data_IF_904392806406
#
_entry.id   IF_904392806406
#
_cell.length_a   1.000
_cell.length_b   1.000
_cell.length_c   1.000
_cell.angle_alpha   90.00
_cell.angle_beta   90.00
_cell.angle_gamma   90.00
#
_symmetry.space_group_name_H-M   'P 1'
#
loop_
_entity.id
_entity.type
_entity.pdbx_description
1 polymer ?
#
# COMPACT_ATOMS: atom_id res chain seq x y z
N UNK A 1 -11.03 6.95 19.55
CA UNK A 1 -10.59 5.72 18.92
C UNK A 1 -9.78 4.66 20.43
N UNK A 2 -10.90 3.82 20.61
CA UNK A 2 -10.48 2.65 21.49
C UNK A 2 -9.01 2.01 21.46
N UNK A 3 -7.94 1.54 22.07
CA UNK A 3 -7.03 0.53 22.00
C UNK A 3 -8.30 -0.95 21.74
N UNK A 4 -7.69 -1.48 20.22
CA UNK A 4 -8.26 -2.96 19.92
C UNK A 4 -8.16 -4.19 21.03
N UNK A 5 -9.66 -4.46 21.24
CA UNK A 5 -8.84 -5.56 22.65
C UNK A 5 -8.56 -6.46 22.13
N UNK A 6 -8.13 -7.66 23.13
CA UNK A 6 -7.32 -9.16 22.81
C UNK A 6 -8.36 -10.13 23.09
N UNK A 7 -8.50 -11.01 22.37
CA UNK A 7 -9.89 -11.87 23.02
C UNK A 7 -8.85 -13.33 22.62
N UNK A 8 -9.38 -14.11 23.68
CA UNK A 8 -8.79 -15.56 23.81
C UNK A 8 -9.51 -16.36 23.13
N UNK A 9 -8.99 -16.94 21.37
CA UNK A 9 -10.21 -17.87 20.48
C UNK A 9 -9.46 -19.27 21.18
N UNK A 10 -10.15 -19.84 21.56
CA UNK A 10 -9.97 -21.29 21.62
C UNK A 10 -8.96 -22.28 20.91
N UNK A 11 -9.29 -22.18 19.53
CA UNK A 11 -8.44 -22.45 18.58
C UNK A 11 -7.06 -21.75 17.69
N UNK A 12 -7.57 -20.56 17.80
CA UNK A 12 -6.18 -19.61 17.55
C UNK A 12 -5.39 -18.46 18.20
N UNK A 13 -6.01 -18.97 19.20
CA UNK A 13 -4.97 -18.66 20.48
C UNK A 13 -5.09 -16.59 20.44
N UNK A 14 -4.96 -16.30 21.24
CA UNK A 14 -4.81 -14.75 21.51
C UNK A 14 -4.56 -14.02 20.21
N UNK A 15 -5.69 -13.50 19.67
CA UNK A 15 -6.11 -12.46 18.65
C UNK A 15 -6.64 -11.55 18.83
N UNK A 16 -6.50 -10.53 18.27
CA UNK A 16 -6.96 -8.81 18.32
C UNK A 16 -8.37 -8.82 17.49
N UNK A 17 -9.40 -7.87 18.77
CA UNK A 17 -10.60 -8.47 17.53
C UNK A 17 -11.20 -8.02 16.76
N UNK A 18 -11.83 -7.95 16.24
CA UNK A 18 -12.50 -6.96 14.52
C UNK A 18 -13.01 -6.27 15.06
N UNK A 19 -12.19 -4.56 14.56
CA UNK A 19 -12.72 -3.62 15.06
C UNK A 19 -13.02 -2.50 14.00
N UNK A 20 -14.03 -1.81 13.89
CA UNK A 20 -14.23 -0.90 12.42
C UNK A 20 -13.50 0.09 11.84
N UNK A 21 -12.31 0.82 13.23
CA UNK A 21 -11.44 1.63 12.69
C UNK A 21 -10.11 1.12 12.31
N UNK A 22 -9.79 -0.15 12.02
CA UNK A 22 -8.60 -1.22 11.93
C UNK A 22 -8.84 -2.36 10.97
N UNK A 23 -7.38 -2.84 10.31
CA UNK A 23 -7.89 -3.74 9.65
C UNK A 23 -7.01 -4.75 9.81
N UNK A 24 -7.01 -6.60 9.87
CA UNK A 24 -6.48 -7.32 10.30
C UNK A 24 -4.96 -7.28 9.84
N UNK A 25 -4.34 -7.54 10.96
CA UNK A 25 -2.70 -7.84 10.63
C UNK A 25 -2.09 -5.96 10.63
N UNK A 26 -3.14 -4.69 10.24
CA UNK A 26 -2.49 -3.66 10.63
C UNK A 26 -2.22 -2.95 12.05
N UNK A 27 -0.90 -2.60 11.71
CA UNK A 27 -0.04 -1.68 13.04
C UNK A 27 -1.10 -0.58 13.11
N UNK A 28 -1.72 0.04 11.75
CA UNK A 28 -2.39 1.23 11.47
C UNK A 28 -4.06 1.13 11.85
N UNK A 29 -4.49 2.12 12.30
CA UNK A 29 -5.67 2.97 11.89
C UNK A 29 -6.07 2.81 10.32
N UNK A 30 -7.38 2.80 9.47
CA UNK A 30 -7.81 2.43 8.47
C UNK A 30 -7.38 3.84 7.81
N UNK A 31 -8.41 4.80 8.20
CA UNK A 31 -8.43 6.37 8.43
C UNK A 31 -6.57 6.97 8.04
N UNK A 32 -5.55 6.63 8.74
CA UNK A 32 -4.29 6.87 8.77
C UNK A 32 -3.42 5.99 7.19
N UNK A 33 -3.99 4.70 7.20
CA UNK A 33 -4.06 4.02 5.96
C UNK A 33 -4.40 4.74 4.84
N UNK A 34 -6.07 4.97 5.09
CA UNK A 34 -6.31 6.23 3.78
C UNK A 34 -5.76 7.38 3.75
N UNK A 35 -4.87 7.78 4.16
CA UNK A 35 -4.48 9.34 3.94
C UNK A 35 -3.07 9.23 3.74
N UNK A 36 -2.66 8.51 3.85
CA UNK A 36 -1.15 7.90 3.16
C UNK A 36 -1.34 6.91 1.44
N UNK A 37 -2.20 6.22 1.30
CA UNK A 37 -2.19 5.55 0.21
C UNK A 37 -2.49 6.71 -1.48
N UNK A 38 -3.10 7.19 -0.96
CA UNK A 38 -3.30 8.80 -1.86
C UNK A 38 -1.73 9.05 -2.42
N UNK A 39 -1.07 10.20 -1.53
CA UNK A 39 0.27 10.39 -1.78
C UNK A 39 1.50 9.33 -2.17
N UNK A 40 1.24 8.22 -1.59
CA UNK A 40 1.89 6.95 -2.24
C UNK A 40 1.80 6.28 -3.71
N UNK A 41 0.55 6.60 -4.09
CA UNK A 41 -0.16 6.39 -5.19
C UNK A 41 0.35 7.76 -6.43
N UNK A 42 0.20 8.92 -6.31
CA UNK A 42 0.23 9.92 -6.90
C UNK A 42 1.67 10.85 -6.71
N UNK A 43 2.66 10.28 -6.11
CA UNK A 43 3.75 11.39 -5.72
C UNK A 43 5.04 10.10 -6.09
N UNK A 44 6.44 10.67 -6.48
CA UNK A 44 7.07 10.09 -6.47
C UNK A 44 7.94 9.67 -5.26
N UNK A 45 8.98 8.72 -5.48
CA UNK A 45 9.86 8.23 -3.82
C UNK A 45 9.77 9.65 -3.34
N UNK A 46 10.97 10.22 -3.86
CA UNK A 46 11.23 11.66 -3.07
C UNK A 46 10.34 12.63 -2.59
N UNK A 47 9.68 12.64 -2.95
CA UNK A 47 8.28 13.29 -2.32
C UNK A 47 7.59 12.55 -1.31
N UNK A 48 7.42 11.27 -1.47
CA UNK A 48 7.05 10.23 -0.36
C UNK A 48 7.87 10.45 0.71
N UNK A 49 9.22 10.33 0.78
CA UNK A 49 10.10 10.07 1.61
C UNK A 49 10.47 11.21 2.51
N UNK A 50 9.90 12.24 2.09
CA UNK A 50 9.56 13.48 2.82
C UNK A 50 8.20 13.84 3.47
N UNK A 51 7.35 12.44 3.49
CA UNK A 51 5.89 12.66 3.78
C UNK A 51 5.77 11.55 4.78
N UNK A 52 5.23 11.51 6.21
CA UNK A 52 6.12 10.92 7.34
C UNK A 52 6.94 9.65 7.19
N UNK A 53 7.84 9.24 7.96
CA UNK A 53 8.79 8.59 8.60
C UNK A 53 8.39 7.41 8.68
N UNK A 54 8.01 6.74 7.62
CA UNK A 54 7.84 5.25 7.24
C UNK A 54 8.46 5.27 5.88
N UNK A 55 8.91 4.04 6.23
CA UNK A 55 9.16 3.08 5.08
C UNK A 55 8.92 3.04 4.15
N UNK A 56 9.38 2.68 2.43
CA UNK A 56 8.70 3.00 1.45
C UNK A 56 8.29 1.52 0.86
N UNK A 57 8.75 0.48 1.76
CA UNK A 57 7.94 -0.64 1.88
C UNK A 57 6.76 -0.51 2.72
N UNK A 58 6.65 -0.25 3.66
CA UNK A 58 5.02 0.27 4.67
C UNK A 58 4.47 0.71 3.73
N UNK A 59 5.16 1.45 3.48
CA UNK A 59 4.01 2.42 2.24
C UNK A 59 3.52 1.91 1.25
N UNK A 60 4.05 1.09 0.37
CA UNK A 60 3.24 0.19 -0.48
C UNK A 60 2.59 -0.85 0.12
N UNK A 61 2.75 -1.27 1.63
CA UNK A 61 1.68 -2.62 1.85
C UNK A 61 0.57 -1.72 2.16
N UNK A 62 0.52 -0.26 2.81
CA UNK A 62 -0.81 0.31 3.18
C UNK A 62 -1.17 0.93 1.76
N UNK A 63 -0.59 0.82 0.47
CA UNK A 63 -1.45 1.00 -0.90
C UNK A 63 -2.24 -0.13 -1.17
N UNK A 64 -1.47 -1.09 -0.81
CA UNK A 64 -1.99 -2.42 -1.78
C UNK A 64 -2.86 -2.51 -0.85
N UNK A 65 -3.09 -2.15 0.38
CA UNK A 65 -4.38 -2.64 1.50
C UNK A 65 -5.62 -1.59 0.92
N UNK A 66 -5.26 -0.58 0.79
CA UNK A 66 -6.26 0.28 0.32
C UNK A 66 -7.03 -0.07 -0.71
N UNK A 67 -6.20 -0.31 -2.39
CA UNK A 67 -6.38 -0.99 -3.00
C UNK A 67 -7.48 -1.56 -3.06
N UNK A 68 -7.19 -3.01 -2.19
CA UNK A 68 -7.96 -4.00 -2.05
C UNK A 68 -9.01 -3.97 -1.77
N UNK A 69 -9.10 -3.00 -0.33
CA UNK A 69 -10.68 -2.64 0.35
C UNK A 69 -11.33 -2.15 -0.90
N UNK A 70 -11.20 -1.01 -1.48
CA UNK A 70 -11.51 -0.25 -2.19
C UNK A 70 -12.26 -0.86 -3.56
N UNK A 71 -11.70 -2.04 -4.24
CA UNK A 71 -11.89 -2.97 -5.00
C UNK A 71 -13.03 -3.70 -4.85
N UNK A 72 -12.73 -4.47 -3.48
CA UNK A 72 -14.11 -5.35 -2.55
C UNK A 72 -14.99 -4.37 -2.59
N UNK A 73 -15.28 -2.96 -2.39
CA UNK A 73 -16.41 -2.12 -1.67
C UNK A 73 -16.94 -1.60 -3.52
N UNK A 74 -16.46 -1.93 -4.71
CA UNK A 74 -16.17 -1.02 -5.50
C UNK A 74 -17.56 -1.79 -6.92
N UNK A 75 -18.55 -1.60 -7.60
CA UNK A 75 -18.93 -2.58 -8.59
C UNK A 75 -17.58 -2.78 -9.39
N UNK A 76 -17.56 -3.67 -10.19
CA UNK A 76 -16.80 -4.34 -11.19
C UNK A 76 -16.53 -2.71 -12.38
N UNK A 77 -15.32 -2.28 -12.12
CA UNK A 77 -14.73 -1.33 -13.25
C UNK A 77 -15.32 -2.00 -14.83
N UNK A 78 -15.33 -3.09 -15.16
CA UNK A 78 -15.79 -3.53 -16.36
C UNK A 78 -17.37 -3.54 -16.95
N UNK A 79 -18.12 -3.16 -15.58
CA UNK A 79 -19.72 -2.96 -15.37
C UNK A 79 -20.62 -2.56 -16.64
N UNK A 80 -20.41 -2.68 -17.89
CA UNK A 80 -21.03 -1.72 -18.79
C UNK A 80 -19.66 -1.38 -20.01
N UNK A 81 -18.44 -1.71 -19.88
CA UNK A 81 -17.35 -1.60 -20.54
C UNK A 81 -17.55 -1.81 -22.26
N UNK A 82 -17.65 -1.15 -23.12
CA UNK A 82 -17.59 -1.34 -24.29
C UNK A 82 -16.46 -1.60 -25.51
N UNK A 83 -15.45 -0.67 -24.91
CA UNK A 83 -14.29 -0.48 -25.40
C UNK A 83 -13.11 -0.39 -24.68
N UNK A 84 -11.60 -1.00 -24.78
CA UNK A 84 -10.67 -0.97 -23.45
C UNK A 84 -9.63 -0.23 -25.03
N UNK A 85 -8.66 0.91 -24.21
CA UNK A 85 -7.83 0.96 -24.77
C UNK A 85 -6.51 0.44 -24.23
N UNK A 86 -4.85 -0.22 -24.97
CA UNK A 86 -4.07 -0.37 -24.26
C UNK A 86 -3.05 0.62 -24.55
N UNK A 87 -2.33 0.53 -23.91
CA UNK A 87 -1.03 1.61 -23.97
C UNK A 87 0.03 1.23 -23.19
N UNK A 88 1.60 0.81 -24.24
CA UNK A 88 2.58 0.37 -23.46
C UNK A 88 3.45 1.70 -23.30
N UNK A 89 3.68 1.84 -21.22
CA UNK A 89 4.53 2.23 -21.51
C UNK A 89 5.91 1.65 -21.04
N UNK A 90 6.92 2.36 -21.23
CA UNK A 90 8.59 1.54 -20.85
C UNK A 90 8.82 2.46 -19.60
N UNK A 91 9.58 1.43 -18.83
CA UNK A 91 10.19 2.21 -18.04
C UNK A 91 11.75 1.60 -17.60
N UNK A 92 12.56 2.87 -18.07
CA UNK A 92 14.32 2.48 -17.82
C UNK A 92 14.69 2.42 -16.44
N UNK A 93 15.38 1.07 -16.44
CA UNK A 93 15.75 0.68 -15.11
C UNK A 93 16.84 1.24 -15.59
N UNK A 94 17.32 2.15 -13.94
CA UNK A 94 18.91 2.67 -14.25
C UNK A 94 20.09 1.52 -13.93
N UNK A 95 21.03 1.61 -15.23
CA UNK A 95 21.74 0.85 -15.52
C UNK A 95 23.16 1.72 -14.72
N UNK A 96 23.05 1.75 -13.54
CA UNK A 96 24.63 1.96 -12.83
C UNK A 96 25.62 1.15 -13.16
N UNK A 97 26.08 1.06 -14.35
CA UNK A 97 27.39 0.69 -14.62
C UNK A 97 29.03 1.29 -14.02
N UNK A 98 29.20 0.84 -12.92
CA UNK A 98 30.34 1.49 -11.82
C UNK A 98 31.59 1.28 -13.01
N UNK A 99 31.77 1.98 -13.53
CA UNK A 99 33.47 1.62 -14.60
C UNK A 99 34.64 1.95 -13.55
N UNK A 100 34.18 0.76 -12.98
CA UNK A 100 35.73 0.92 -12.26
C UNK A 100 37.06 0.97 -13.10
N UNK A 101 37.31 2.59 -13.51
CA UNK A 101 38.86 2.94 -13.83
C UNK A 101 40.15 2.38 -13.68
N UNK A 102 40.42 1.46 -14.31
CA UNK A 102 41.69 0.97 -14.00
C UNK A 102 42.43 2.55 -13.95
N UNK A 103 42.49 2.78 -13.25
CA UNK A 103 44.01 3.53 -13.47
C UNK A 103 45.65 3.30 -13.86
N UNK A 104 46.30 3.43 -14.86
CA UNK A 104 47.72 2.83 -15.39
C UNK A 104 48.63 3.32 -13.77
#
# INVERSE_FOLDING_TARGET
>A
MGLAPREACAEHGVVVARVPWAEPGSRFTRDFGMGYAWPVAAANQKTVGGFPRIACRTAGHIARRVAARLESSMPSMFDGLTAMGVDETSYGKGAHVHHRGRRP
#
